data_IF_502729373646
#
_entry.id   IF_502729373646
#
_cell.length_a   1.000
_cell.length_b   1.000
_cell.length_c   1.000
_cell.angle_alpha   90.00
_cell.angle_beta   90.00
_cell.angle_gamma   90.00
#
_symmetry.space_group_name_H-M   'P 1'
#
loop_
_entity.id
_entity.type
_entity.pdbx_description
1 polymer ?
#
# COMPACT_ATOMS: atom_id res chain seq x y z
N UNK A 1 -29.72 -0.30 25.65
CA UNK A 1 -28.27 -0.22 25.85
C UNK A 1 -27.91 -1.99 26.52
N UNK A 2 -27.58 -2.58 25.55
CA UNK A 2 -26.85 -3.90 25.92
C UNK A 2 -25.20 -3.65 26.30
N UNK A 3 -24.85 -4.77 27.00
CA UNK A 3 -23.52 -5.58 26.64
C UNK A 3 -22.91 -5.10 25.48
N UNK A 4 -23.12 -6.07 24.32
CA UNK A 4 -22.88 -5.85 22.97
C UNK A 4 -23.07 -4.42 22.08
N UNK A 5 -23.65 -3.40 22.79
CA UNK A 5 -23.93 -2.05 22.14
C UNK A 5 -22.64 -1.25 22.56
N UNK A 6 -22.10 -1.31 23.80
CA UNK A 6 -20.59 -1.21 24.19
C UNK A 6 -19.78 -1.90 23.66
N UNK A 7 -19.61 -2.61 22.90
CA UNK A 7 -18.21 -2.90 22.79
C UNK A 7 -18.24 -3.02 21.55
N UNK A 8 -19.32 -2.88 20.53
CA UNK A 8 -19.38 -2.37 19.02
C UNK A 8 -18.94 -1.30 18.81
N UNK A 9 -19.72 -0.25 19.62
CA UNK A 9 -19.11 1.07 19.77
C UNK A 9 -17.99 1.12 19.99
N UNK A 10 -17.09 0.36 20.91
CA UNK A 10 -15.72 0.60 21.09
C UNK A 10 -14.77 0.11 19.74
N UNK A 11 -15.25 -1.28 19.27
CA UNK A 11 -14.40 -1.58 18.45
C UNK A 11 -14.06 -1.01 17.17
N UNK A 12 -15.38 -0.40 17.27
CA UNK A 12 -15.58 0.12 15.88
C UNK A 12 -14.62 1.95 15.81
N UNK A 13 -14.45 2.51 16.94
CA UNK A 13 -13.41 3.45 17.26
C UNK A 13 -12.36 3.15 16.95
N UNK A 14 -12.06 1.79 17.82
CA UNK A 14 -10.52 1.14 17.43
C UNK A 14 -10.27 1.14 16.14
N UNK A 15 -11.15 0.23 15.52
CA UNK A 15 -10.43 0.23 14.09
C UNK A 15 -10.69 1.54 13.22
N UNK A 16 -11.87 2.18 13.36
CA UNK A 16 -11.09 3.99 12.72
C UNK A 16 -9.90 4.75 12.88
N UNK A 17 -9.62 4.89 14.09
CA UNK A 17 -8.13 4.65 14.57
C UNK A 17 -6.84 4.25 13.82
N UNK A 18 -6.93 2.61 14.01
CA UNK A 18 -5.80 2.04 13.17
C UNK A 18 -6.21 2.11 12.15
N UNK A 19 -7.46 2.25 11.18
CA UNK A 19 -7.56 2.82 10.00
C UNK A 19 -6.56 4.27 9.52
N UNK A 20 -7.18 5.50 10.12
CA UNK A 20 -6.30 6.36 10.01
C UNK A 20 -4.77 6.62 10.34
N UNK A 21 -3.90 5.33 11.34
CA UNK A 21 -2.57 5.34 11.43
C UNK A 21 -2.10 4.39 10.01
N UNK A 22 -2.83 3.55 9.36
CA UNK A 22 -2.48 2.67 8.55
C UNK A 22 -2.26 3.62 7.10
N UNK A 23 -3.86 4.49 6.98
CA UNK A 23 -3.49 5.52 5.97
C UNK A 23 -1.99 6.54 5.86
N UNK A 24 -2.12 7.34 7.06
CA UNK A 24 -0.85 7.84 7.37
C UNK A 24 0.66 6.94 6.61
N UNK A 25 0.58 5.62 7.27
CA UNK A 25 1.85 5.14 6.93
C UNK A 25 1.78 4.60 5.56
N UNK A 26 0.76 4.42 4.65
CA UNK A 26 0.78 4.16 3.17
C UNK A 26 1.34 5.17 2.24
N UNK A 27 1.07 6.57 3.18
CA UNK A 27 0.75 7.78 2.49
C UNK A 27 2.57 7.64 2.18
N UNK A 28 3.56 7.45 3.42
CA UNK A 28 4.95 7.43 3.68
C UNK A 28 5.60 6.28 2.80
N UNK A 29 4.73 4.72 2.74
CA UNK A 29 5.69 3.95 1.82
C UNK A 29 5.49 4.47 0.69
N UNK A 30 4.36 4.84 0.02
CA UNK A 30 4.31 5.56 -1.59
C UNK A 30 4.86 6.51 -2.03
N UNK A 31 5.06 7.31 -0.94
CA UNK A 31 6.09 8.48 -1.26
C UNK A 31 7.40 7.81 -1.60
N UNK A 32 7.90 6.80 -0.26
CA UNK A 32 9.37 6.20 -0.42
C UNK A 32 9.54 5.25 -1.79
N UNK A 33 8.40 4.33 -2.09
CA UNK A 33 8.78 3.61 -3.28
C UNK A 33 9.22 4.58 -4.38
N UNK A 34 8.08 5.53 -4.58
CA UNK A 34 8.08 6.58 -5.77
C UNK A 34 9.26 7.06 -5.27
N UNK A 35 10.20 7.64 -4.97
CA UNK A 35 11.53 7.90 -4.58
C UNK A 35 12.33 7.21 -5.46
N UNK A 36 12.31 5.52 -4.93
CA UNK A 36 13.32 4.37 -5.07
C UNK A 36 12.55 4.42 -6.67
N UNK A 37 11.61 4.29 -7.47
CA UNK A 37 11.35 4.04 -8.87
C UNK A 37 12.08 5.36 -9.59
N UNK A 38 11.92 6.35 -9.15
CA UNK A 38 12.44 7.37 -10.02
C UNK A 38 13.97 7.28 -9.95
N UNK A 39 14.60 6.89 -8.75
CA UNK A 39 15.85 6.73 -8.50
C UNK A 39 16.76 5.83 -9.70
N UNK A 40 15.72 4.56 -9.72
CA UNK A 40 16.56 3.12 -10.25
C UNK A 40 15.57 3.41 -11.81
N UNK A 41 15.02 4.08 -12.26
CA UNK A 41 14.33 4.51 -13.49
C UNK A 41 14.93 3.52 -14.80
N UNK A 42 16.34 4.02 -14.62
CA UNK A 42 17.22 3.55 -15.46
C UNK A 42 18.45 2.14 -15.61
N UNK A 43 17.88 1.74 -13.92
CA UNK A 43 18.69 0.12 -13.70
C UNK A 43 17.85 -0.81 -14.24
N UNK A 44 19.23 -1.48 -14.97
CA UNK A 44 18.76 -2.40 -15.63
C UNK A 44 18.64 -3.73 -14.98
N UNK A 45 17.34 -4.66 -14.83
CA UNK A 45 17.71 -5.86 -14.08
C UNK A 45 17.30 -7.35 -14.87
N UNK A 46 17.36 -8.31 -14.43
CA UNK A 46 16.85 -9.78 -15.20
C UNK A 46 15.46 -9.73 -14.79
N UNK A 47 14.28 -9.72 -15.52
CA UNK A 47 13.01 -10.23 -15.45
C UNK A 47 12.89 -11.61 -14.86
N UNK A 48 12.15 -12.00 -14.18
CA UNK A 48 11.41 -13.04 -13.70
C UNK A 48 10.24 -13.32 -14.16
N UNK A 49 9.81 -14.76 -13.78
CA UNK A 49 8.81 -15.83 -14.29
C UNK A 49 8.78 -17.06 -13.80
N UNK A 50 7.65 -17.46 -13.73
CA UNK A 50 7.64 -18.81 -12.46
C UNK A 50 9.23 -18.64 -11.99
N UNK A 51 9.66 -17.78 -11.27
CA UNK A 51 10.97 -18.22 -10.86
C UNK A 51 12.22 -18.07 -11.47
N UNK A 52 12.02 -18.38 -12.95
CA UNK A 52 13.06 -18.06 -14.22
C UNK A 52 13.51 -17.40 -14.85
N UNK A 53 14.64 -16.81 -14.80
CA UNK A 53 14.96 -15.40 -16.08
C UNK A 53 14.13 -15.34 -17.00
N UNK A 54 13.90 -14.24 -16.93
CA UNK A 54 12.88 -13.79 -18.10
C UNK A 54 13.73 -12.29 -19.19
N UNK A 55 13.15 -11.32 -19.77
CA UNK A 55 14.00 -10.94 -20.65
C UNK A 55 13.95 -9.26 -20.22
N UNK A 56 14.93 -9.10 -19.81
CA UNK A 56 15.67 -7.71 -18.97
C UNK A 56 14.51 -6.33 -18.74
N UNK A 57 14.33 -5.96 -17.90
CA UNK A 57 13.53 -4.98 -17.20
C UNK A 57 14.51 -3.67 -16.56
N UNK A 58 13.76 -3.02 -15.83
CA UNK A 58 14.46 -1.55 -15.14
C UNK A 58 13.87 -1.66 -13.45
N UNK A 59 14.69 -1.93 -12.64
CA UNK A 59 14.18 -1.93 -11.42
C UNK A 59 13.27 -1.34 -10.65
N UNK A 60 13.56 0.44 -11.30
CA UNK A 60 12.54 1.54 -11.41
C UNK A 60 10.98 0.67 -11.58
N UNK A 61 10.55 0.35 -12.94
CA UNK A 61 9.44 -0.71 -13.45
C UNK A 61 8.92 -2.03 -12.35
N UNK A 62 9.94 -2.05 -11.83
CA UNK A 62 9.63 -3.71 -10.70
C UNK A 62 8.72 -2.77 -9.55
N UNK A 63 9.66 -1.57 -9.32
CA UNK A 63 9.28 -0.54 -8.07
C UNK A 63 7.78 0.15 -8.11
N UNK A 64 7.43 0.72 -9.37
CA UNK A 64 6.64 1.34 -10.11
C UNK A 64 4.98 0.25 -10.16
N UNK A 65 5.60 -1.08 -10.31
CA UNK A 65 4.43 -2.24 -10.27
C UNK A 65 3.67 -2.02 -8.78
N UNK A 66 4.45 -1.71 -8.31
CA UNK A 66 4.55 -2.16 -6.31
C UNK A 66 3.59 -1.13 -6.06
N UNK A 67 4.37 0.36 -6.52
CA UNK A 67 3.17 1.52 -6.51
C UNK A 67 2.04 1.65 -6.57
N UNK A 68 1.60 1.24 -7.61
CA UNK A 68 0.38 0.96 -8.39
C UNK A 68 -0.89 0.44 -7.55
N UNK A 69 -0.11 -1.16 -6.97
CA UNK A 69 -0.76 -1.83 -6.56
C UNK A 69 -1.40 -1.15 -5.16
N UNK A 70 0.22 -1.24 -4.39
CA UNK A 70 -0.32 -0.04 -3.17
C UNK A 70 -1.10 1.05 -2.93
N UNK A 71 -1.15 1.97 -3.97
CA UNK A 71 -1.89 3.25 -4.67
C UNK A 71 -3.32 2.71 -4.53
N UNK A 72 -4.10 1.42 -5.07
CA UNK A 72 -4.67 0.84 -5.30
C UNK A 72 -5.63 0.86 -3.97
N UNK A 73 -4.74 -0.14 -2.89
CA UNK A 73 -4.84 -0.64 -2.02
C UNK A 73 -5.08 0.58 -0.62
N UNK A 74 -4.94 2.23 -0.95
CA UNK A 74 -4.72 3.04 -0.32
C UNK A 74 -6.05 3.94 -0.28
N UNK A 75 -6.47 3.56 -1.37
CA UNK A 75 -7.86 4.09 -1.66
C UNK A 75 -8.74 3.51 -1.63
N UNK A 76 -8.66 1.97 -1.31
CA UNK A 76 -9.79 1.00 -0.59
C UNK A 76 -9.82 1.17 0.33
N UNK A 77 -9.12 1.12 1.26
CA UNK A 77 -8.66 1.97 2.65
C UNK A 77 -9.33 2.92 3.28
N UNK A 78 -9.16 3.68 2.09
CA UNK A 78 -9.22 5.07 2.68
C UNK A 78 -11.05 5.51 2.31
N UNK A 79 -12.11 4.53 1.74
CA UNK A 79 -13.17 4.79 1.03
C UNK A 79 -14.14 4.21 2.54
N UNK A 80 -13.97 2.90 3.38
CA UNK A 80 -14.90 3.42 4.88
C UNK A 80 -14.48 4.55 6.11
N UNK A 81 -13.53 4.83 5.87
CA UNK A 81 -12.80 6.28 6.72
C UNK A 81 -13.62 7.29 6.56
N UNK A 82 -14.09 7.62 5.54
CA UNK A 82 -14.52 8.82 4.99
C UNK A 82 -16.09 8.85 5.25
N UNK A 83 -16.88 7.56 5.98
CA UNK A 83 -17.98 8.24 6.58
C UNK A 83 -18.16 8.49 7.73
#
# INVERSE_FOLDING_TARGET
MTSSDVLDTCLNIQLKRAGELLLKDMDLLLSSIKSQALKHKKTICVGRSHGIHAEPTTFGLKMLQAYAEFSRNRKDLSCPLRK
#
